data_IF_490661647152
#
_entry.id   IF_490661647152
#
_cell.length_a   1.000
_cell.length_b   1.000
_cell.length_c   1.000
_cell.angle_alpha   90.00
_cell.angle_beta   90.00
_cell.angle_gamma   90.00
#
_symmetry.space_group_name_H-M   'P 1'
#
loop_
_entity.id
_entity.type
_entity.pdbx_description
1 polymer ?
#
# COMPACT_ATOMS: atom_id res chain seq x y z
N UNK A 1 -61.36 -10.90 -44.81
CA UNK A 1 -60.18 -10.20 -45.01
C UNK A 1 -59.84 -10.00 -43.29
N UNK A 2 -58.78 -10.49 -42.93
CA UNK A 2 -58.49 -10.14 -40.85
C UNK A 2 -57.10 -9.41 -41.57
N UNK A 3 -56.55 -8.48 -41.18
CA UNK A 3 -55.61 -7.57 -41.24
C UNK A 3 -54.59 -7.90 -39.99
N UNK A 4 -53.62 -8.33 -40.40
CA UNK A 4 -52.54 -8.96 -39.23
C UNK A 4 -51.77 -8.18 -38.71
N UNK A 5 -52.22 -7.86 -37.11
CA UNK A 5 -51.63 -6.97 -36.44
C UNK A 5 -50.12 -7.45 -35.60
N UNK A 6 -49.17 -8.26 -36.48
CA UNK A 6 -48.43 -8.49 -36.03
C UNK A 6 -46.97 -7.58 -36.05
N UNK A 7 -46.91 -6.38 -36.25
CA UNK A 7 -45.76 -5.26 -36.49
C UNK A 7 -45.81 -4.39 -34.98
N UNK A 8 -46.80 -4.68 -34.15
CA UNK A 8 -46.24 -3.70 -32.75
C UNK A 8 -45.48 -4.44 -32.08
N UNK A 9 -45.69 -5.61 -31.43
CA UNK A 9 -45.24 -6.89 -30.49
C UNK A 9 -43.39 -6.89 -30.92
N UNK A 10 -43.07 -7.17 -32.16
CA UNK A 10 -41.67 -6.76 -32.32
C UNK A 10 -40.97 -5.95 -31.96
N UNK A 11 -41.30 -4.80 -32.64
CA UNK A 11 -40.87 -3.50 -31.71
C UNK A 11 -40.75 -3.24 -31.09
N UNK A 12 -41.52 -3.78 -29.92
CA UNK A 12 -41.41 -3.47 -28.29
C UNK A 12 -40.72 -4.45 -27.57
N UNK A 13 -40.26 -5.97 -28.27
CA UNK A 13 -39.30 -6.47 -27.84
C UNK A 13 -38.34 -6.13 -28.16
N UNK A 14 -37.86 -5.74 -29.03
CA UNK A 14 -36.79 -5.24 -29.78
C UNK A 14 -36.22 -3.90 -28.64
N UNK A 15 -36.99 -3.16 -28.75
CA UNK A 15 -36.84 -2.09 -27.95
C UNK A 15 -36.05 -2.19 -26.55
N UNK A 16 -37.19 -3.23 -26.11
CA UNK A 16 -36.80 -3.66 -24.74
C UNK A 16 -35.34 -4.28 -23.99
N UNK A 17 -35.23 -4.86 -25.57
CA UNK A 17 -34.01 -6.18 -25.62
C UNK A 17 -32.60 -4.93 -25.81
N UNK A 18 -32.83 -4.07 -26.52
CA UNK A 18 -31.89 -2.68 -26.53
C UNK A 18 -31.92 -2.07 -25.17
N UNK A 19 -32.88 -1.80 -24.60
CA UNK A 19 -32.77 -1.04 -23.25
C UNK A 19 -32.27 -1.61 -22.41
N UNK A 20 -32.18 -3.33 -22.14
CA UNK A 20 -31.65 -3.79 -21.21
C UNK A 20 -29.86 -4.36 -21.58
N UNK A 21 -29.77 -3.90 -22.53
CA UNK A 21 -28.60 -4.51 -23.00
C UNK A 21 -27.57 -2.77 -22.42
N UNK A 22 -28.55 -1.76 -22.92
CA UNK A 22 -27.95 -0.66 -22.73
C UNK A 22 -27.83 -0.20 -21.15
N UNK A 23 -28.66 -0.85 -20.41
CA UNK A 23 -28.04 -1.01 -18.66
C UNK A 23 -27.16 -1.95 -18.00
N UNK A 24 -27.05 -3.00 -19.03
CA UNK A 24 -26.32 -3.82 -18.81
C UNK A 24 -24.60 -3.42 -18.86
N UNK A 25 -24.67 -2.90 -19.76
CA UNK A 25 -23.18 -1.97 -20.50
C UNK A 25 -22.62 -0.64 -19.27
N UNK A 26 -23.61 -0.15 -18.65
CA UNK A 26 -24.01 1.22 -17.73
C UNK A 26 -23.45 1.16 -16.47
N UNK A 27 -22.98 -0.21 -16.01
CA UNK A 27 -22.90 -0.39 -14.17
C UNK A 27 -20.88 -0.49 -14.02
N UNK A 28 -20.46 -0.86 -14.37
CA UNK A 28 -18.93 -1.07 -14.40
C UNK A 28 -18.06 -0.19 -14.84
N UNK A 29 -18.15 1.37 -14.01
CA UNK A 29 -17.49 2.48 -13.54
C UNK A 29 -16.81 1.71 -12.36
N UNK A 30 -15.90 0.46 -12.32
CA UNK A 30 -15.20 0.65 -11.10
C UNK A 30 -14.76 1.47 -10.21
N UNK A 31 -15.63 2.02 -8.95
CA UNK A 31 -15.29 3.04 -8.20
C UNK A 31 -13.87 2.64 -8.36
N UNK A 32 -13.64 4.28 -8.89
CA UNK A 32 -12.02 4.64 -8.89
C UNK A 32 -12.17 4.69 -7.47
N UNK A 33 -11.79 3.36 -6.31
CA UNK A 33 -11.25 3.49 -4.91
C UNK A 33 -9.47 4.06 -4.92
N UNK A 34 -9.91 5.59 -4.01
CA UNK A 34 -8.52 6.04 -4.35
C UNK A 34 -7.08 5.14 -4.18
N UNK A 35 -6.00 5.73 -5.07
CA UNK A 35 -5.30 5.05 -4.57
C UNK A 35 -4.47 5.75 -3.38
N UNK A 36 -3.83 5.78 -2.21
CA UNK A 36 -3.71 5.86 -0.82
C UNK A 36 -2.03 5.57 -0.76
N UNK A 37 -1.41 6.30 -0.29
CA UNK A 37 0.12 6.40 0.19
C UNK A 37 0.23 6.37 1.77
N UNK A 38 0.69 5.30 2.67
CA UNK A 38 0.38 5.52 3.51
C UNK A 38 2.32 4.82 4.27
N UNK A 39 2.73 6.28 5.04
CA UNK A 39 4.01 6.07 5.40
C UNK A 39 4.07 5.61 7.20
N UNK A 40 4.93 4.54 7.66
CA UNK A 40 4.54 4.01 8.92
C UNK A 40 5.92 4.17 9.27
N UNK A 41 6.23 4.59 10.55
CA UNK A 41 7.62 4.50 11.31
C UNK A 41 8.25 2.88 11.47
N UNK A 42 9.65 2.46 11.44
CA UNK A 42 10.09 1.38 11.98
C UNK A 42 11.39 1.60 13.34
N UNK A 43 11.02 2.91 13.40
CA UNK A 43 11.89 3.28 14.72
C UNK A 43 13.15 4.22 13.66
N UNK A 44 14.61 3.99 14.78
CA UNK A 44 15.44 4.73 13.81
C UNK A 44 16.48 3.81 14.06
N UNK A 45 18.36 4.60 13.07
CA UNK A 45 19.12 4.00 13.35
C UNK A 45 20.19 5.44 13.85
N UNK A 46 20.73 4.54 14.67
CA UNK A 46 22.33 5.77 14.99
C UNK A 46 23.46 5.38 14.23
N UNK A 47 24.05 6.33 13.75
CA UNK A 47 24.95 5.75 12.99
C UNK A 47 26.37 7.51 12.55
N UNK A 48 27.00 7.66 12.29
CA UNK A 48 28.27 8.25 11.85
C UNK A 48 27.57 8.92 10.26
N UNK A 49 27.78 10.33 10.29
CA UNK A 49 27.42 11.11 9.40
C UNK A 49 27.70 10.73 7.98
N UNK A 50 29.44 10.21 7.93
CA UNK A 50 30.45 10.31 6.83
C UNK A 50 29.52 8.67 6.54
N UNK A 51 28.70 8.10 6.78
CA UNK A 51 28.14 6.73 6.29
C UNK A 51 27.19 6.99 5.24
N UNK A 52 26.34 8.32 4.86
CA UNK A 52 25.32 8.71 4.11
C UNK A 52 26.33 10.02 3.60
N UNK A 53 26.86 10.56 4.14
CA UNK A 53 27.26 12.01 2.94
C UNK A 53 28.83 11.70 2.92
N UNK A 54 29.08 11.89 1.92
CA UNK A 54 31.07 11.48 1.47
C UNK A 54 32.03 12.79 1.97
N UNK A 55 32.54 12.48 2.74
CA UNK A 55 33.75 13.06 3.60
C UNK A 55 32.75 13.97 4.40
N UNK A 56 32.08 13.63 4.97
CA UNK A 56 31.63 13.77 6.39
C UNK A 56 32.18 12.96 7.70
N UNK A 57 32.30 14.09 9.11
CA UNK A 57 32.61 13.04 10.33
C UNK A 57 31.82 12.23 10.04
N UNK A 58 32.08 11.00 11.27
CA UNK A 58 31.66 9.98 11.64
C UNK A 58 31.24 10.34 12.96
N UNK A 59 31.97 11.24 13.59
CA UNK A 59 31.53 12.23 15.10
C UNK A 59 31.40 13.63 14.99
N UNK A 60 30.07 13.60 15.86
CA UNK A 60 29.07 12.83 16.59
C UNK A 60 28.36 12.08 15.54
N UNK A 61 27.26 10.98 15.96
CA UNK A 61 26.58 10.40 15.50
C UNK A 61 25.30 10.77 15.09
N UNK A 62 24.74 11.06 13.71
CA UNK A 62 23.31 11.21 13.66
C UNK A 62 22.19 10.31 14.31
N UNK A 63 20.44 10.59 14.51
CA UNK A 63 19.78 9.76 14.39
C UNK A 63 18.77 10.10 12.97
N UNK A 64 18.92 8.38 12.32
CA UNK A 64 17.76 8.85 11.03
C UNK A 64 16.45 7.83 10.92
N UNK A 65 15.50 8.56 10.64
CA UNK A 65 14.07 7.75 10.62
C UNK A 65 14.61 6.30 9.64
N UNK A 66 13.84 5.42 10.31
CA UNK A 66 13.49 3.60 9.04
C UNK A 66 11.74 3.70 8.64
N UNK A 67 11.41 3.71 7.81
CA UNK A 67 10.10 3.72 7.25
C UNK A 67 10.29 2.54 6.42
N UNK A 68 8.86 2.62 6.58
CA UNK A 68 7.87 1.55 5.19
C UNK A 68 6.59 1.91 4.61
N UNK A 69 6.28 1.79 3.62
CA UNK A 69 5.21 2.26 2.95
C UNK A 69 4.25 0.86 2.26
N UNK A 70 3.23 1.43 2.78
CA UNK A 70 1.70 0.55 2.00
C UNK A 70 1.16 1.82 1.15
N UNK A 71 1.19 0.92 -0.09
CA UNK A 71 0.30 1.77 -1.23
C UNK A 71 -1.34 0.85 -1.09
N UNK A 72 -1.90 1.34 -0.29
CA UNK A 72 -3.57 1.02 -1.10
C UNK A 72 -4.02 1.10 -1.98
N UNK A 73 -4.30 0.29 -3.01
CA UNK A 73 -4.46 0.22 -4.53
C UNK A 73 -5.49 -1.07 -4.90
N UNK A 74 -6.30 -0.29 -5.76
CA UNK A 74 -8.11 -1.11 -5.89
C UNK A 74 -7.55 -2.80 -6.53
N UNK A 75 -6.37 -2.92 -6.54
CA UNK A 75 -6.14 -3.97 -7.46
C UNK A 75 -5.53 -5.28 -6.38
N UNK A 76 -5.30 -4.71 -5.07
CA UNK A 76 -4.45 -5.23 -3.86
C UNK A 76 -2.73 -3.98 -3.46
N UNK A 77 -2.82 -4.20 -2.37
CA UNK A 77 -2.10 -3.77 -1.86
C UNK A 77 -0.56 -3.84 -1.67
N UNK A 78 0.30 -2.49 -2.03
CA UNK A 78 1.68 -3.03 -2.56
C UNK A 78 2.47 -2.30 -1.23
N UNK A 79 3.30 -3.24 -0.71
CA UNK A 79 3.98 -2.95 0.68
C UNK A 79 5.83 -2.44 -0.10
N UNK A 80 6.28 -1.27 0.52
CA UNK A 80 7.94 -1.41 0.38
C UNK A 80 8.51 -1.45 1.50
N UNK A 81 9.56 -1.94 1.59
CA UNK A 81 10.24 -2.57 2.34
C UNK A 81 9.06 -3.05 3.53
N UNK A 82 10.09 -3.50 4.81
CA UNK A 82 9.81 -3.82 6.04
C UNK A 82 10.19 -3.45 7.64
N UNK A 83 11.06 -2.31 7.22
CA UNK A 83 11.56 -1.42 7.90
C UNK A 83 12.27 -2.68 9.12
N UNK A 84 12.91 -2.44 10.37
CA UNK A 84 13.39 -3.15 11.63
C UNK A 84 12.73 -4.36 11.71
N UNK A 85 13.96 -5.59 12.07
CA UNK A 85 13.08 -6.53 12.86
C UNK A 85 12.75 -6.77 14.61
N UNK A 86 11.69 -7.02 14.49
CA UNK A 86 10.70 -6.63 15.86
C UNK A 86 11.73 -7.42 17.15
N UNK A 87 12.16 -8.56 16.62
CA UNK A 87 13.40 -9.00 17.48
C UNK A 87 14.53 -7.76 18.38
N UNK A 88 14.87 -7.17 17.76
CA UNK A 88 15.76 -6.34 17.77
C UNK A 88 15.29 -5.40 19.71
N UNK A 89 14.18 -5.47 19.59
CA UNK A 89 13.16 -4.63 21.18
C UNK A 89 13.66 -6.04 22.07
N UNK A 90 13.66 -6.82 22.17
CA UNK A 90 14.75 -7.49 23.13
C UNK A 90 15.75 -8.27 23.06
N UNK A 91 16.23 -8.18 21.94
CA UNK A 91 17.87 -9.20 21.38
C UNK A 91 18.26 -7.64 20.58
N UNK A 92 19.29 -7.15 21.40
CA UNK A 92 19.78 -6.18 20.62
C UNK A 92 21.05 -6.56 19.38
N UNK A 93 21.19 -8.35 19.92
CA UNK A 93 22.25 -8.56 18.75
C UNK A 93 21.49 -9.71 18.03
N UNK A 94 20.60 -9.30 17.72
CA UNK A 94 19.48 -9.95 16.46
C UNK A 94 20.39 -9.90 14.87
N UNK A 95 21.12 -8.52 14.98
CA UNK A 95 21.87 -8.23 13.56
C UNK A 95 23.14 -8.12 13.60
N UNK A 96 23.86 -9.21 14.65
CA UNK A 96 24.98 -9.26 14.77
C UNK A 96 25.45 -7.96 14.95
N UNK A 97 27.18 -7.89 14.06
CA UNK A 97 27.94 -6.66 14.29
C UNK A 97 27.43 -5.68 13.59
N UNK A 98 26.12 -5.68 12.84
CA UNK A 98 25.36 -4.41 12.08
C UNK A 98 24.85 -3.69 12.98
N UNK A 99 24.07 -4.19 14.21
CA UNK A 99 23.95 -3.43 15.44
C UNK A 99 24.87 -2.70 15.89
N UNK A 100 25.94 -2.77 15.97
CA UNK A 100 27.13 -1.90 16.55
C UNK A 100 27.11 -0.73 15.32
N UNK A 101 26.83 -0.79 14.43
CA UNK A 101 27.44 0.10 13.18
C UNK A 101 26.14 0.79 13.50
N UNK A 102 24.83 0.83 12.98
CA UNK A 102 23.95 1.04 12.89
C UNK A 102 22.96 1.76 14.32
N UNK A 103 22.78 1.09 15.56
CA UNK A 103 22.34 1.04 16.73
C UNK A 103 20.91 0.91 16.41
N UNK A 104 19.93 0.53 16.26
CA UNK A 104 18.73 0.40 15.84
C UNK A 104 18.00 0.57 17.19
N UNK A 105 16.69 1.61 17.24
CA UNK A 105 16.15 2.12 18.41
C UNK A 105 15.00 1.83 17.84
N UNK A 106 13.85 0.84 18.32
CA UNK A 106 12.85 -0.14 18.44
C UNK A 106 12.28 0.38 19.72
N UNK A 107 10.84 0.35 19.63
CA UNK A 107 10.01 0.36 20.45
C UNK A 107 8.74 -0.38 20.07
N UNK A 108 8.06 -1.40 20.60
CA UNK A 108 6.77 -2.46 20.36
C UNK A 108 5.91 -1.55 19.26
N UNK A 109 5.18 -0.65 19.63
CA UNK A 109 4.44 0.16 18.80
C UNK A 109 4.40 0.90 17.76
N UNK A 110 6.16 0.43 16.80
CA UNK A 110 6.53 0.63 15.83
C UNK A 110 7.19 -0.40 15.16
N UNK A 111 6.40 -1.74 15.52
CA UNK A 111 6.83 -3.06 15.11
C UNK A 111 5.83 -2.73 13.48
N UNK A 112 5.98 -3.19 12.60
CA UNK A 112 4.95 -3.53 11.30
C UNK A 112 3.66 -4.46 11.61
N UNK A 113 4.08 -5.48 12.07
CA UNK A 113 2.50 -6.00 12.81
C UNK A 113 1.86 -5.34 13.78
N UNK A 114 1.99 -4.89 14.53
CA UNK A 114 1.31 -3.93 15.54
C UNK A 114 0.58 -2.87 14.83
N UNK A 115 1.69 -2.07 13.67
CA UNK A 115 1.05 -0.83 12.38
C UNK A 115 -0.32 -1.43 11.61
N UNK A 116 0.13 -2.87 11.21
CA UNK A 116 -0.68 -3.13 9.73
C UNK A 116 -1.90 -4.33 10.02
N UNK A 117 -2.64 -4.04 11.38
CA UNK A 117 -3.44 -4.82 12.19
C UNK A 117 -4.54 -4.33 11.52
#
# INVERSE_FOLDING_TARGET
MKQARSGSRSRGLLIAITAALLTALGTAHAKDEDIRLYGFSSGALTLGKGALVNFAPMDPPIVVPVGFYVVKHPKGNVLFDTGNNDKLITDPTWWGKANQALKPAMTPDVAIDVQLK
#
